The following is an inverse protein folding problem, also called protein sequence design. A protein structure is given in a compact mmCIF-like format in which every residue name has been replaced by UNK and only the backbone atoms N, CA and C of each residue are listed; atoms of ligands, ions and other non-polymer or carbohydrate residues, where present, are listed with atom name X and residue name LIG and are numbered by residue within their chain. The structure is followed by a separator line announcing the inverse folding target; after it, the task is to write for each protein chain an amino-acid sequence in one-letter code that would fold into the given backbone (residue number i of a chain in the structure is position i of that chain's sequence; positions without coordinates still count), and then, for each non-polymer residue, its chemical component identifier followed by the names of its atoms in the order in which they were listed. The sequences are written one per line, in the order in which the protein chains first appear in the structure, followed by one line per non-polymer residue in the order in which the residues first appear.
data_IF_419419814521
#
_entry.id   IF_419419814521
#
_cell.length_a   1.000
_cell.length_b   1.000
_cell.length_c   1.000
_cell.angle_alpha   90.00
_cell.angle_beta   90.00
_cell.angle_gamma   90.00
#
_symmetry.space_group_name_H-M   'P 1'
#
loop_
_entity.id
_entity.type
_entity.pdbx_description
1 polymer ?
#
# COMPACT_ATOMS: atom_id res chain seq x y z
N UNK A 1 10.70 12.34 5.99
CA UNK A 1 9.61 11.42 6.12
C UNK A 1 9.90 10.26 5.24
N UNK A 2 9.51 10.55 3.57
CA UNK A 2 9.52 9.68 2.52
C UNK A 2 11.16 9.83 2.34
N UNK A 3 12.17 10.23 2.50
CA UNK A 3 13.61 9.62 2.62
C UNK A 3 13.96 8.74 3.70
N UNK A 4 13.37 8.86 4.72
CA UNK A 4 13.84 7.81 5.70
C UNK A 4 12.73 6.81 4.95
N UNK A 5 11.37 6.74 4.72
CA UNK A 5 10.96 5.69 4.28
C UNK A 5 11.66 4.86 2.94
N UNK A 6 12.26 5.34 2.31
CA UNK A 6 12.76 4.88 0.79
C UNK A 6 14.51 4.11 1.80
N UNK A 7 15.15 5.06 2.67
CA UNK A 7 16.39 4.38 3.14
C UNK A 7 16.13 3.40 3.94
N UNK A 8 14.90 3.47 5.05
CA UNK A 8 14.77 2.12 5.97
C UNK A 8 13.45 0.86 4.87
N UNK A 9 13.20 0.80 3.57
CA UNK A 9 12.48 0.06 2.72
C UNK A 9 11.42 -0.09 3.56
N UNK A 10 10.19 0.85 4.15
CA UNK A 10 9.46 0.32 4.56
C UNK A 10 8.28 0.19 3.62
N UNK A 11 7.12 -0.37 4.45
CA UNK A 11 5.84 -1.09 3.24
C UNK A 11 5.16 0.42 3.14
N UNK A 12 5.03 0.44 2.04
CA UNK A 12 3.77 1.68 1.56
C UNK A 12 2.60 1.85 2.19
N UNK A 13 2.07 2.32 2.60
CA UNK A 13 1.14 2.37 3.28
C UNK A 13 -0.10 2.47 2.65
N UNK A 14 -0.46 1.24 1.67
CA UNK A 14 -1.95 1.31 1.00
C UNK A 14 -3.09 1.35 1.56
N UNK A 15 -2.87 1.42 2.87
CA UNK A 15 -4.38 1.19 3.74
C UNK A 15 -4.38 1.55 5.38
N UNK A 16 -5.00 1.78 5.77
CA UNK A 16 -4.86 2.53 7.43
C UNK A 16 -4.66 1.01 8.56
N UNK A 17 -4.21 0.30 7.78
CA UNK A 17 -3.86 -1.27 8.90
C UNK A 17 -5.11 -2.35 9.63
N UNK A 18 -6.53 -1.22 8.76
CA UNK A 18 -7.32 -1.84 9.69
C UNK A 18 -8.04 -2.57 8.10
N UNK A 19 -8.51 -3.99 8.75
CA UNK A 19 -9.39 -5.28 7.67
C UNK A 19 -10.26 -4.13 7.13
N UNK A 20 -11.34 -3.56 7.45
CA UNK A 20 -12.42 -2.46 6.77
C UNK A 20 -12.13 -1.75 5.56
N UNK A 21 -10.71 -1.05 6.07
CA UNK A 21 -9.76 -0.35 5.45
C UNK A 21 -8.96 -0.77 3.89
N UNK A 22 -9.18 -2.04 4.41
CA UNK A 22 -8.57 -3.32 3.38
C UNK A 22 -9.78 -3.50 2.54
N UNK A 23 -10.92 -3.64 2.78
CA UNK A 23 -11.85 -4.21 2.07
C UNK A 23 -12.16 -2.97 0.88
N UNK A 24 -12.65 -2.03 1.79
CA UNK A 24 -13.32 -0.83 1.00
C UNK A 24 -11.95 -0.17 -0.22
N UNK A 25 -10.69 -0.18 0.11
CA UNK A 25 -9.74 0.02 -0.91
C UNK A 25 -10.06 -1.09 -1.58
N UNK A 26 -9.92 -2.45 -1.80
CA UNK A 26 -9.89 -3.08 -2.59
C UNK A 26 -10.75 -3.02 -3.49
N UNK A 27 -12.14 -2.47 -3.11
CA UNK A 27 -13.36 -2.49 -3.89
C UNK A 27 -13.72 -1.42 -4.58
N UNK A 28 -12.71 -0.50 -4.61
CA UNK A 28 -12.18 0.95 -5.23
C UNK A 28 -11.60 0.25 -6.36
N UNK A 29 -10.34 -0.44 -5.92
CA UNK A 29 -9.22 -0.29 -6.54
C UNK A 29 -10.24 -1.66 -7.59
N UNK A 30 -10.93 -2.48 -7.56
CA UNK A 30 -11.74 -3.80 -8.47
C UNK A 30 -12.43 -2.56 -9.28
N UNK A 31 -13.50 -2.14 -8.80
CA UNK A 31 -14.26 -0.85 -9.59
C UNK A 31 -13.26 0.42 -10.48
N UNK A 32 -12.32 0.44 -10.25
CA UNK A 32 -11.25 1.27 -11.33
C UNK A 32 -9.95 0.67 -11.82
N UNK A 33 -10.36 -0.73 -12.62
CA UNK A 33 -10.05 -1.97 -13.00
C UNK A 33 -8.31 -1.78 -12.73
N UNK A 34 -7.73 -1.30 -11.07
CA UNK A 34 -7.07 -2.11 -10.49
C UNK A 34 -6.96 -3.14 -9.68
N UNK A 35 -5.30 -3.55 -9.59
CA UNK A 35 -5.65 -5.04 -8.89
C UNK A 35 -5.56 -4.84 -7.51
N UNK A 36 -5.93 -5.69 -6.77
CA UNK A 36 -5.83 -5.48 -5.33
C UNK A 36 -4.68 -5.25 -4.80
N UNK A 37 -4.90 -4.99 -3.19
CA UNK A 37 -3.57 -4.41 -2.69
C UNK A 37 -3.04 -6.15 -1.95
N UNK A 38 -1.80 -6.41 -2.61
CA UNK A 38 -0.75 -7.54 -2.49
C UNK A 38 -0.12 -6.81 -0.66
N UNK A 39 -0.51 -7.45 0.67
CA UNK A 39 0.19 -7.45 1.74
C UNK A 39 1.35 -7.68 1.56
N UNK A 40 3.08 -7.06 2.02
CA UNK A 40 3.60 -7.53 1.73
C UNK A 40 5.03 -7.10 0.54
N UNK A 41 4.08 -6.68 -0.53
CA UNK A 41 4.67 -6.33 -2.22
C UNK A 41 5.41 -5.43 -2.46
N UNK A 42 4.72 -4.49 -2.09
CA UNK A 42 5.02 -2.84 -2.04
C UNK A 42 5.73 -1.67 -1.12
N UNK A 43 7.29 -1.94 -1.11
CA UNK A 43 8.06 -0.99 -0.18
C UNK A 43 8.65 0.25 -0.91
N UNK A 44 8.95 0.73 -0.36
CA UNK A 44 9.74 2.15 -0.70
C UNK A 44 11.43 1.50 -1.08
N UNK A 45 11.68 2.42 -1.88
CA UNK A 45 13.24 1.44 -2.47
C UNK A 45 13.83 2.86 -2.64
N UNK A 46 15.31 3.11 -1.83
CA UNK A 46 16.37 4.26 -2.80
C UNK A 46 16.00 3.62 -4.07
N UNK A 47 16.03 5.09 -4.42
CA UNK A 47 16.37 5.25 -6.17
C UNK A 47 17.79 5.30 -6.44
#
# INVERSE_FOLDING_TARGET
MIEISKRERFYQQEYCGCVYSLRDSNKWREETGRHKIEIGKLYYSPD
#
